data_IF_140935482940
#
_entry.id   IF_140935482940
#
_cell.length_a   1.000
_cell.length_b   1.000
_cell.length_c   1.000
_cell.angle_alpha   90.00
_cell.angle_beta   90.00
_cell.angle_gamma   90.00
#
_symmetry.space_group_name_H-M   'P 1'
#
loop_
_entity.id
_entity.type
_entity.pdbx_description
1 polymer ?
#
# COMPACT_ATOMS: atom_id res chain seq x y z
N UNK A 1 -7.71 -3.16 -1.81
CA UNK A 1 -7.72 -4.18 -0.98
C UNK A 1 -8.95 -4.14 -0.51
N UNK A 2 -10.06 -5.57 -0.78
CA UNK A 2 -10.82 -6.06 -0.18
C UNK A 2 -10.95 -6.31 1.70
N UNK A 3 -12.33 -5.94 2.31
CA UNK A 3 -12.49 -6.51 3.63
C UNK A 3 -13.50 -7.98 3.40
N UNK A 4 -12.91 -8.72 3.32
CA UNK A 4 -13.51 -10.24 3.68
C UNK A 4 -14.04 -10.82 4.96
N UNK A 5 -15.19 -11.23 5.04
CA UNK A 5 -15.81 -12.23 6.23
C UNK A 5 -16.41 -13.24 5.76
N UNK A 6 -16.30 -14.29 6.71
CA UNK A 6 -16.58 -15.83 6.71
C UNK A 6 -18.81 -15.34 6.78
N UNK A 7 -19.80 -15.43 6.35
CA UNK A 7 -20.89 -15.16 6.59
C UNK A 7 -21.41 -16.91 6.86
N UNK A 8 -21.21 -17.72 6.55
CA UNK A 8 -21.01 -19.60 6.53
C UNK A 8 -20.08 -20.32 6.52
N UNK A 9 -20.55 -21.09 7.48
CA UNK A 9 -19.49 -22.31 7.96
C UNK A 9 -18.47 -21.86 9.31
N UNK A 10 -17.74 -22.52 9.99
CA UNK A 10 -17.09 -22.47 11.21
C UNK A 10 -15.58 -21.58 10.88
N UNK A 11 -15.10 -22.29 9.58
CA UNK A 11 -13.93 -21.46 8.86
C UNK A 11 -13.47 -22.22 7.60
N UNK A 12 -12.68 -21.25 6.80
CA UNK A 12 -12.59 -21.68 5.97
C UNK A 12 -11.30 -21.29 5.40
N UNK A 13 -10.68 -22.18 4.34
CA UNK A 13 -9.36 -22.02 4.32
C UNK A 13 -9.61 -21.11 2.50
N UNK A 14 -8.28 -20.17 2.49
CA UNK A 14 -8.56 -20.25 0.54
C UNK A 14 -6.84 -19.83 0.60
N UNK A 15 -6.16 -20.82 -0.51
CA UNK A 15 -5.46 -20.15 -0.87
C UNK A 15 -3.96 -20.22 0.41
N UNK A 16 -4.39 -21.23 1.87
CA UNK A 16 -3.48 -21.08 2.81
C UNK A 16 -4.12 -19.92 3.70
N UNK A 17 -4.98 -19.05 3.59
CA UNK A 17 -5.38 -18.46 4.28
C UNK A 17 -6.81 -18.61 5.44
N UNK A 18 -6.87 -19.19 6.35
CA UNK A 18 -7.66 -19.31 7.21
C UNK A 18 -8.70 -18.78 7.54
N UNK A 19 -10.05 -18.07 7.40
CA UNK A 19 -11.02 -17.16 7.27
C UNK A 19 -12.21 -17.89 8.98
N UNK A 20 -12.03 -17.59 9.84
CA UNK A 20 -13.34 -17.39 11.30
C UNK A 20 -14.70 -16.88 10.70
N UNK A 21 -16.13 -17.42 11.11
CA UNK A 21 -16.78 -16.70 10.92
C UNK A 21 -16.99 -15.64 11.67
N UNK A 22 -17.76 -14.59 10.96
CA UNK A 22 -17.75 -13.58 11.57
C UNK A 22 -16.18 -12.67 12.10
N UNK A 23 -15.14 -13.18 11.40
CA UNK A 23 -13.84 -12.10 11.71
C UNK A 23 -13.69 -11.87 9.75
N UNK A 24 -13.38 -10.37 10.54
CA UNK A 24 -13.15 -9.39 9.09
C UNK A 24 -12.00 -9.94 8.74
N UNK A 25 -11.66 -9.79 7.46
CA UNK A 25 -9.58 -9.95 7.24
C UNK A 25 -9.80 -8.89 6.10
N UNK A 26 -8.50 -8.85 6.15
CA UNK A 26 -8.24 -7.56 4.76
C UNK A 26 -6.96 -8.49 4.18
N UNK A 27 -7.69 -8.65 2.51
CA UNK A 27 -7.23 -9.15 1.43
C UNK A 27 -6.67 -8.30 0.66
N UNK A 28 -5.80 -9.13 -0.39
CA UNK A 28 -4.82 -7.90 -1.77
C UNK A 28 -6.20 -8.37 -2.92
N UNK A 29 -6.19 -7.30 -3.70
CA UNK A 29 -7.66 -6.97 -4.77
C UNK A 29 -7.63 -8.33 -5.83
N UNK A 30 -6.83 -9.20 -6.03
CA UNK A 30 -6.72 -10.66 -6.09
C UNK A 30 -7.35 -11.28 -5.78
N UNK A 31 -7.33 -11.79 -4.52
CA UNK A 31 -7.90 -12.74 -3.78
C UNK A 31 -9.56 -12.15 -3.34
N UNK A 32 -9.24 -10.70 -2.77
CA UNK A 32 -10.91 -10.11 -3.11
C UNK A 32 -11.78 -10.37 -3.89
N UNK A 33 -11.70 -9.71 -5.19
CA UNK A 33 -12.11 -10.48 -6.34
C UNK A 33 -12.40 -11.80 -6.85
N UNK A 34 -11.69 -12.73 -6.28
CA UNK A 34 -12.20 -14.15 -6.60
C UNK A 34 -13.09 -14.77 -5.49
N UNK A 35 -12.92 -14.25 -4.23
CA UNK A 35 -14.24 -14.45 -2.79
C UNK A 35 -15.21 -13.52 -3.15
N UNK A 36 -15.50 -11.98 -3.93
CA UNK A 36 -16.23 -11.80 -4.52
C UNK A 36 -17.51 -12.66 -5.32
N UNK A 37 -17.25 -13.17 -5.93
CA UNK A 37 -18.40 -14.53 -6.77
C UNK A 37 -18.24 -15.52 -5.68
N UNK A 38 -18.35 -15.77 -4.42
CA UNK A 38 -18.67 -17.07 -3.66
C UNK A 38 -19.45 -15.92 -2.08
N UNK A 39 -20.90 -16.70 -2.49
CA UNK A 39 -21.56 -16.49 -1.57
C UNK A 39 -21.76 -16.57 -0.12
N UNK A 40 -20.28 -17.46 0.13
CA UNK A 40 -20.11 -17.65 1.57
C UNK A 40 -19.43 -16.86 2.16
N UNK A 41 -18.89 -15.72 1.74
CA UNK A 41 -17.83 -14.63 2.06
C UNK A 41 -18.87 -13.37 1.72
N UNK A 42 -18.67 -12.74 2.54
CA UNK A 42 -18.98 -11.01 2.37
C UNK A 42 -18.01 -10.62 2.09
N UNK A 43 -18.18 -9.70 1.25
CA UNK A 43 -16.92 -9.33 0.35
C UNK A 43 -17.04 -7.48 0.50
N UNK A 44 -16.51 -7.02 0.73
CA UNK A 44 -16.42 -5.11 1.34
C UNK A 44 -15.65 -4.62 0.50
N UNK A 45 -15.56 -4.05 -0.80
CA UNK A 45 -14.48 -3.24 -1.39
C UNK A 45 -14.52 -2.38 -0.36
N UNK A 46 -13.49 -2.27 0.33
CA UNK A 46 -12.63 -1.10 1.03
C UNK A 46 -12.11 -0.03 0.21
N UNK A 47 -12.59 1.23 0.15
CA UNK A 47 -12.05 1.85 -0.61
C UNK A 47 -10.52 1.59 -0.07
N UNK A 48 -9.19 1.53 -0.86
CA UNK A 48 -7.58 2.20 -0.53
C UNK A 48 -8.48 3.60 -0.01
N UNK A 49 -8.73 4.08 0.74
CA UNK A 49 -7.68 5.13 1.10
C UNK A 49 -6.62 5.02 0.68
N UNK A 50 -6.25 5.51 -0.57
CA UNK A 50 -4.84 6.03 -1.33
C UNK A 50 -4.54 5.88 0.31
N UNK A 51 -3.16 5.32 0.91
CA UNK A 51 -2.34 5.61 2.14
C UNK A 51 -1.37 5.95 0.59
N UNK A 52 -0.82 7.42 -0.01
CA UNK A 52 -1.27 8.80 0.74
C UNK A 52 -1.17 8.98 2.44
N UNK A 53 -1.39 8.07 3.26
CA UNK A 53 -1.37 7.75 4.69
C UNK A 53 0.36 7.58 3.95
N UNK A 54 0.97 8.99 3.90
CA UNK A 54 2.46 9.32 5.00
C UNK A 54 2.66 7.98 6.13
N UNK A 55 2.85 6.93 6.38
CA UNK A 55 2.55 6.06 7.33
C UNK A 55 4.09 5.30 7.33
N UNK A 56 5.03 5.50 8.43
CA UNK A 56 6.60 5.02 8.29
C UNK A 56 6.83 3.73 8.10
N UNK A 57 6.26 2.76 7.57
CA UNK A 57 6.31 1.58 7.75
C UNK A 57 6.97 0.57 6.28
N UNK A 58 6.72 1.84 4.89
CA UNK A 58 7.32 1.13 4.12
C UNK A 58 8.82 2.21 3.50
N UNK A 59 9.37 1.73 3.53
CA UNK A 59 10.52 2.53 2.75
C UNK A 59 10.13 3.20 1.10
N UNK A 60 10.26 3.78 0.62
CA UNK A 60 10.37 4.11 -1.22
C UNK A 60 11.35 3.30 -1.18
N UNK A 61 11.32 2.51 -2.23
CA UNK A 61 12.16 1.81 -2.79
C UNK A 61 12.74 2.98 -4.54
N UNK A 62 13.48 2.16 -5.27
CA UNK A 62 14.05 2.86 -6.50
C UNK A 62 12.86 2.54 -7.58
N UNK A 63 12.80 1.36 -7.59
CA UNK A 63 11.73 0.33 -8.34
C UNK A 63 10.12 1.21 -8.57
N UNK A 64 9.63 1.87 -6.83
CA UNK A 64 8.15 2.31 -7.10
C UNK A 64 8.89 3.25 -7.06
N UNK A 65 9.52 4.42 -6.94
CA UNK A 65 10.13 5.90 -7.27
C UNK A 65 10.11 5.98 -8.82
N UNK A 66 11.00 5.52 -9.24
CA UNK A 66 10.96 5.12 -10.64
C UNK A 66 9.68 5.10 -11.98
N UNK A 67 8.04 4.49 -10.89
CA UNK A 67 6.92 4.42 -11.27
C UNK A 67 6.10 5.83 -10.86
N UNK A 68 6.53 6.49 -10.52
CA UNK A 68 5.79 7.74 -9.75
C UNK A 68 6.19 8.88 -11.23
N UNK A 69 5.15 9.79 -11.24
CA UNK A 69 5.52 11.06 -11.58
C UNK A 69 6.09 11.70 -10.79
N UNK A 70 6.82 13.30 -12.10
CA UNK A 70 7.89 14.14 -11.62
C UNK A 70 7.28 14.80 -10.37
N UNK A 71 5.46 15.22 -10.86
CA UNK A 71 5.24 15.69 -9.38
C UNK A 71 4.91 15.08 -8.05
N UNK A 72 4.58 14.08 -8.22
CA UNK A 72 4.92 12.73 -7.06
C UNK A 72 6.38 12.87 -6.36
N UNK A 73 7.45 12.38 -7.34
CA UNK A 73 8.79 13.07 -6.25
C UNK A 73 8.70 14.24 -5.71
N UNK A 74 8.35 15.43 -6.16
CA UNK A 74 8.35 16.72 -6.01
C UNK A 74 7.44 16.62 -4.24
N UNK A 75 6.51 16.06 -4.28
CA UNK A 75 5.67 16.30 -3.41
C UNK A 75 6.25 15.43 -2.01
N UNK A 76 7.20 14.45 -2.71
CA UNK A 76 7.44 13.30 -1.34
C UNK A 76 8.90 14.07 -1.10
N UNK A 77 9.64 14.32 -1.84
CA UNK A 77 10.89 15.29 -1.58
C UNK A 77 10.22 16.34 -0.38
N UNK A 78 9.25 17.28 -0.47
CA UNK A 78 8.79 18.42 0.10
C UNK A 78 8.05 17.65 1.23
N UNK A 79 7.49 16.61 1.43
CA UNK A 79 7.43 15.91 3.04
C UNK A 79 8.23 15.48 3.76
N UNK A 80 9.11 15.14 3.21
CA UNK A 80 10.85 14.37 3.70
C UNK A 80 11.62 15.76 3.99
N UNK A 81 11.18 16.99 4.03
CA UNK A 81 11.79 18.05 3.91
C UNK A 81 13.01 18.39 3.41
N UNK A 82 12.85 17.79 2.17
CA UNK A 82 13.96 18.13 1.17
C UNK A 82 13.45 19.54 0.15
N UNK A 83 14.03 19.78 -0.99
CA UNK A 83 14.32 20.69 -2.00
C UNK A 83 13.92 19.67 -3.51
N UNK A 84 12.68 20.25 -3.70
CA UNK A 84 12.76 19.88 -5.08
C UNK A 84 13.58 20.35 -6.22
N UNK A 85 13.77 21.31 -6.06
CA UNK A 85 14.10 22.51 -7.20
C UNK A 85 15.75 22.16 -7.22
N UNK A 86 16.70 21.52 -5.96
CA UNK A 86 18.30 20.79 -5.84
C UNK A 86 18.31 19.95 -7.00
N UNK A 87 17.42 19.09 -7.11
CA UNK A 87 17.76 18.57 -8.40
C UNK A 87 16.76 18.37 -9.87
N UNK A 88 17.43 18.20 -10.61
CA UNK A 88 17.22 18.49 -12.10
C UNK A 88 16.08 17.37 -13.12
N UNK A 89 16.62 16.10 -12.71
CA UNK A 89 16.50 15.06 -13.42
C UNK A 89 15.57 13.84 -12.56
N UNK A 90 14.72 12.78 -12.87
CA UNK A 90 13.94 12.11 -12.13
C UNK A 90 15.06 11.37 -11.28
N UNK A 91 16.09 10.57 -11.88
CA UNK A 91 17.28 9.80 -10.94
C UNK A 91 17.65 10.40 -9.88
N UNK A 92 17.79 11.97 -9.77
CA UNK A 92 18.37 12.29 -8.80
C UNK A 92 17.29 13.14 -8.00
N UNK A 93 16.11 12.68 -8.22
CA UNK A 93 14.91 13.16 -7.21
C UNK A 93 14.48 11.89 -6.84
N UNK A 94 14.64 10.60 -7.59
CA UNK A 94 14.52 9.30 -6.95
C UNK A 94 15.12 8.94 -5.66
N UNK A 95 17.09 9.45 -5.87
CA UNK A 95 18.37 9.36 -4.75
C UNK A 95 17.82 10.45 -3.95
N UNK A 96 17.57 11.40 -4.03
CA UNK A 96 17.31 12.70 -2.79
C UNK A 96 16.22 11.78 -1.89
N UNK A 97 14.87 11.40 -2.47
CA UNK A 97 13.90 10.40 -1.79
C UNK A 97 14.08 9.16 -0.79
N UNK A 98 15.21 8.62 -1.53
CA UNK A 98 15.77 7.37 -0.42
C UNK A 98 16.41 7.94 0.59
N UNK A 99 17.65 9.15 -0.21
CA UNK A 99 18.39 9.64 1.20
C UNK A 99 17.64 9.80 2.34
N UNK A 100 16.75 11.17 2.30
CA UNK A 100 15.82 11.90 3.02
C UNK A 100 15.28 10.72 3.95
N UNK A 101 14.53 9.92 3.16
CA UNK A 101 14.06 8.78 3.99
C UNK A 101 14.97 7.89 5.32
N UNK A 102 16.39 7.93 4.36
CA UNK A 102 16.95 7.13 5.36
C UNK A 102 17.27 7.55 6.75
N UNK A 103 17.37 9.51 6.77
CA UNK A 103 17.31 10.02 7.54
C UNK A 103 16.62 10.14 8.42
N UNK A 104 15.22 10.03 8.14
CA UNK A 104 14.26 10.45 8.75
C UNK A 104 13.89 8.57 9.54
N UNK A 105 14.27 7.53 9.55
CA UNK A 105 14.38 5.99 9.82
C UNK A 105 15.48 6.18 10.62
N UNK A 106 16.40 6.65 10.57
CA UNK A 106 17.67 6.89 11.48
C UNK A 106 17.45 7.42 12.98
N UNK A 107 16.63 7.93 13.59
CA UNK A 107 16.40 8.39 14.80
C UNK A 107 15.69 7.79 15.75
#
# INVERSE_FOLDING_TARGET
MYEVTLKKGKSFDVGGTVFKKGVPKVVDTKLGNYMKDNPVFQVVEKPVENADSVSPSKPYTQSGLKKLSVAEHEEIIEALGGDPESVKNADQRVDLILKLQEEQAGE
#
